data_IF_005679553385
#
_entry.id   IF_005679553385
#
_cell.length_a   1.000
_cell.length_b   1.000
_cell.length_c   1.000
_cell.angle_alpha   90.00
_cell.angle_beta   90.00
_cell.angle_gamma   90.00
#
_symmetry.space_group_name_H-M   'P 1'
#
loop_
_entity.id
_entity.type
_entity.pdbx_description
1 polymer ?
#
# COMPACT_ATOMS: atom_id res chain seq x y z
N UNK A 1 -4.51 1.57 26.69
CA UNK A 1 -4.23 0.59 26.16
C UNK A 1 -5.24 -0.76 26.59
N UNK A 2 -5.60 -1.44 26.03
CA UNK A 2 -6.54 -3.27 26.41
C UNK A 2 -5.46 -4.02 27.11
N UNK A 3 -5.97 -4.42 28.03
CA UNK A 3 -5.03 -5.82 28.29
C UNK A 3 -4.76 -6.58 27.47
N UNK A 4 -5.25 -7.19 26.37
CA UNK A 4 -4.78 -7.72 24.99
C UNK A 4 -4.04 -6.79 24.50
N UNK A 5 -4.04 -6.00 23.82
CA UNK A 5 -3.25 -5.05 23.33
C UNK A 5 -1.78 -4.83 23.95
N UNK A 6 -2.12 -5.35 24.91
CA UNK A 6 -0.49 -4.78 26.39
C UNK A 6 -0.28 -6.42 26.27
N UNK A 7 -0.89 -7.56 26.45
CA UNK A 7 -0.23 -8.71 25.77
C UNK A 7 0.86 -8.73 24.53
N UNK A 8 0.13 -8.70 23.87
CA UNK A 8 0.69 -8.76 22.28
C UNK A 8 2.04 -7.77 21.70
N UNK A 9 1.92 -6.49 22.19
CA UNK A 9 2.94 -5.13 21.97
C UNK A 9 4.27 -6.07 23.10
N UNK A 10 3.89 -6.71 24.02
CA UNK A 10 5.09 -7.31 25.41
C UNK A 10 5.85 -8.40 24.08
N UNK A 11 5.00 -9.28 23.35
CA UNK A 11 5.54 -10.65 23.04
C UNK A 11 6.05 -10.06 21.61
N UNK A 12 5.48 -8.48 20.73
CA UNK A 12 6.40 -8.65 19.78
C UNK A 12 7.70 -8.24 19.97
N UNK A 13 7.71 -7.25 21.35
CA UNK A 13 9.02 -6.89 21.46
C UNK A 13 10.36 -7.62 21.71
N UNK A 14 9.84 -9.08 21.57
CA UNK A 14 10.94 -10.58 22.29
C UNK A 14 11.24 -10.85 20.39
N UNK A 15 10.85 -10.46 19.07
CA UNK A 15 11.12 -11.03 18.53
C UNK A 15 12.24 -10.37 17.81
N UNK A 16 13.19 -10.68 17.00
CA UNK A 16 13.71 -10.20 15.83
C UNK A 16 13.48 -8.68 15.20
N UNK A 17 14.04 -7.89 14.99
CA UNK A 17 13.26 -6.73 14.34
C UNK A 17 13.16 -6.42 13.75
N UNK A 18 13.24 -7.10 12.21
CA UNK A 18 12.54 -7.32 11.01
C UNK A 18 11.47 -7.89 11.32
N UNK A 19 10.33 -8.47 12.36
CA UNK A 19 9.39 -9.06 12.40
C UNK A 19 8.55 -8.20 13.46
N UNK A 20 9.32 -7.18 14.11
CA UNK A 20 9.00 -6.21 14.75
C UNK A 20 8.03 -5.02 14.52
N UNK A 21 8.97 -4.78 12.75
CA UNK A 21 8.73 -3.18 11.70
C UNK A 21 7.85 -4.16 11.17
N UNK A 22 7.64 -5.18 10.78
CA UNK A 22 6.09 -6.29 10.05
C UNK A 22 5.26 -5.89 10.74
N UNK A 23 5.37 -6.21 12.32
CA UNK A 23 4.40 -5.92 12.96
C UNK A 23 3.78 -4.73 13.34
N UNK A 24 4.38 -3.70 13.24
CA UNK A 24 4.30 -2.61 13.71
C UNK A 24 3.48 -1.53 12.09
N UNK A 25 4.10 -2.23 10.93
CA UNK A 25 3.10 -1.75 9.67
C UNK A 25 1.83 -2.01 9.99
N UNK A 26 1.45 -2.95 10.71
CA UNK A 26 0.13 -3.87 10.39
C UNK A 26 -0.92 -3.17 11.28
N UNK A 27 -0.29 -2.72 12.35
CA UNK A 27 -0.57 -1.63 13.24
C UNK A 27 -0.88 -0.35 12.82
N UNK A 28 -0.12 -0.18 12.62
CA UNK A 28 0.22 1.42 11.71
C UNK A 28 -1.10 1.59 10.35
N UNK A 29 -1.34 0.42 9.58
CA UNK A 29 -2.16 0.22 8.91
C UNK A 29 -3.69 0.01 9.44
N UNK A 30 -3.82 -0.63 10.60
CA UNK A 30 -5.28 -0.59 11.12
C UNK A 30 -5.64 0.59 12.15
N UNK A 31 -4.38 1.33 12.16
CA UNK A 31 -4.73 2.61 13.04
C UNK A 31 -4.83 3.71 11.71
N UNK A 32 -4.30 3.70 10.89
CA UNK A 32 -4.86 4.49 9.66
C UNK A 32 -6.39 4.67 9.08
N UNK A 33 -6.62 3.29 8.98
CA UNK A 33 -8.33 2.73 9.05
C UNK A 33 -8.92 3.34 9.62
N UNK A 34 -8.93 3.53 11.04
CA UNK A 34 -9.42 4.10 12.12
C UNK A 34 -9.71 5.48 12.09
N UNK A 35 -8.60 6.08 11.27
CA UNK A 35 -8.15 7.70 11.17
C UNK A 35 -9.10 8.33 10.03
N UNK A 36 -10.03 7.37 9.23
CA UNK A 36 -10.81 7.87 8.10
C UNK A 36 -10.22 6.87 6.65
N UNK A 37 -11.02 5.91 5.98
CA UNK A 37 -10.86 5.62 4.64
C UNK A 37 -10.24 6.67 3.92
N UNK A 38 -9.01 6.71 3.37
CA UNK A 38 -8.78 7.38 2.20
C UNK A 38 -10.12 7.70 1.45
N UNK A 39 -10.50 8.89 1.11
CA UNK A 39 -12.01 9.19 0.43
C UNK A 39 -11.94 9.00 -1.00
N UNK A 40 -11.23 8.28 -1.39
CA UNK A 40 -11.46 8.18 -3.38
C UNK A 40 -12.82 9.02 -4.15
N UNK A 41 -12.20 9.93 -5.13
CA UNK A 41 -13.62 10.52 -5.53
C UNK A 41 -14.06 9.15 -6.50
N UNK A 42 -15.22 9.71 -7.19
CA UNK A 42 -15.62 8.53 -8.13
C UNK A 42 -15.02 8.33 -9.38
N UNK A 43 -14.27 9.35 -9.65
CA UNK A 43 -12.69 9.04 -10.71
C UNK A 43 -12.04 7.91 -11.21
N UNK A 44 -11.42 8.26 -9.40
CA UNK A 44 -10.09 7.83 -8.69
C UNK A 44 -11.03 5.81 -8.80
N UNK A 45 -12.07 5.99 -8.50
CA UNK A 45 -12.74 4.71 -8.07
C UNK A 45 -13.02 3.92 -9.29
N UNK A 46 -13.36 4.98 -10.76
CA UNK A 46 -13.55 4.36 -12.06
C UNK A 46 -12.07 3.77 -12.49
N UNK A 47 -10.64 4.27 -12.48
CA UNK A 47 -9.61 4.52 -12.88
C UNK A 47 -9.18 3.06 -12.40
N UNK A 48 -9.63 3.00 -11.26
CA UNK A 48 -8.92 1.10 -10.07
C UNK A 48 -9.24 0.68 -10.41
N UNK A 49 -10.91 0.63 -10.76
CA UNK A 49 -11.76 -0.78 -11.39
C UNK A 49 -11.56 -1.10 -13.10
N UNK A 50 -10.90 0.13 -13.78
CA UNK A 50 -10.35 -0.32 -14.99
C UNK A 50 -9.69 -0.59 -14.69
N UNK A 51 -7.99 -0.38 -14.37
CA UNK A 51 -7.23 -1.10 -14.93
C UNK A 51 -7.01 -2.23 -13.49
N UNK A 52 -7.90 -2.96 -13.21
CA UNK A 52 -8.35 -3.80 -12.39
C UNK A 52 -8.96 -5.05 -13.66
N UNK A 53 -9.98 -4.59 -14.36
CA UNK A 53 -10.04 -5.40 -15.65
C UNK A 53 -9.28 -5.14 -16.47
N UNK A 54 -8.66 -4.14 -17.09
CA UNK A 54 -7.15 -4.35 -18.03
C UNK A 54 -6.67 -5.81 -17.52
N UNK A 55 -5.87 -5.60 -16.23
CA UNK A 55 -4.98 -6.99 -15.63
C UNK A 55 -5.97 -8.10 -15.86
N UNK A 56 -7.08 -8.60 -15.90
CA UNK A 56 -7.83 -9.62 -16.23
C UNK A 56 -7.44 -10.02 -18.07
N UNK A 57 -7.69 -8.91 -18.73
CA UNK A 57 -7.71 -8.48 -20.16
C UNK A 57 -6.21 -8.97 -20.29
N UNK A 58 -5.20 -9.20 -19.45
CA UNK A 58 -4.31 -8.89 -19.82
C UNK A 58 -3.20 -7.71 -20.99
N UNK A 59 -3.95 -6.68 -20.43
CA UNK A 59 -3.73 -5.27 -21.00
C UNK A 59 -2.61 -4.83 -19.62
N UNK A 60 -1.51 -4.85 -20.05
CA UNK A 60 -0.16 -4.09 -19.88
C UNK A 60 0.34 -3.62 -20.87
N UNK A 61 0.76 -2.12 -20.60
CA UNK A 61 1.92 -1.58 -20.91
C UNK A 61 3.26 -2.43 -21.77
N UNK A 62 3.76 -2.03 -22.64
CA UNK A 62 4.86 -2.48 -23.11
C UNK A 62 6.02 -1.67 -22.58
N UNK A 63 7.00 -2.74 -22.62
CA UNK A 63 8.50 -2.05 -22.14
C UNK A 63 8.90 -0.26 -22.74
N UNK A 64 8.34 -0.51 -23.93
CA UNK A 64 9.22 0.79 -24.33
C UNK A 64 8.13 2.03 -24.12
N UNK A 65 6.97 1.85 -23.85
CA UNK A 65 5.84 2.72 -23.40
C UNK A 65 6.30 2.84 -21.58
N UNK A 66 6.81 1.76 -21.00
CA UNK A 66 7.18 2.27 -19.47
C UNK A 66 8.82 3.19 -19.70
N UNK A 67 9.53 2.52 -20.77
CA UNK A 67 10.60 3.34 -20.65
C UNK A 67 10.69 4.65 -21.02
N UNK A 68 10.03 5.22 -21.87
CA UNK A 68 9.46 6.32 -21.85
C UNK A 68 8.97 7.12 -21.09
N UNK A 69 7.78 6.84 -20.64
CA UNK A 69 7.93 7.59 -19.17
C UNK A 69 8.95 7.62 -17.92
N UNK A 70 9.87 6.93 -17.84
CA UNK A 70 11.03 6.85 -16.72
C UNK A 70 12.09 7.95 -17.85
N UNK A 71 12.40 7.92 -18.71
CA UNK A 71 12.81 8.57 -19.32
C UNK A 71 12.33 10.23 -19.62
N UNK A 72 11.21 10.41 -19.58
CA UNK A 72 10.02 11.90 -19.53
C UNK A 72 10.60 12.19 -17.51
N UNK A 73 10.47 11.43 -16.61
CA UNK A 73 10.63 11.90 -15.77
C UNK A 73 11.69 12.10 -15.49
N UNK A 74 13.33 11.87 -15.70
CA UNK A 74 14.09 11.38 -15.71
C UNK A 74 15.18 12.99 -16.40
N UNK A 75 14.27 13.04 -17.31
CA UNK A 75 14.33 14.42 -17.81
C UNK A 75 13.91 15.60 -17.36
N UNK A 76 13.09 15.49 -16.21
CA UNK A 76 12.50 16.69 -15.82
C UNK A 76 12.82 17.11 -14.50
N UNK A 77 14.39 16.29 -13.42
CA UNK A 77 14.54 16.47 -12.65
C UNK A 77 15.91 17.02 -12.54
#
# INVERSE_FOLDING_TARGET
MTKLLKAAISKIRELPEADQDDAAELLLNLAARANGRVQLDDETRAAIREGRAQVQRGQFATEEEIAAVFNRARSRG
#
